data_IF_733840696279
#
_entry.id   IF_733840696279
#
_cell.length_a   1.000
_cell.length_b   1.000
_cell.length_c   1.000
_cell.angle_alpha   90.00
_cell.angle_beta   90.00
_cell.angle_gamma   90.00
#
_symmetry.space_group_name_H-M   'P 1'
#
loop_
_entity.id
_entity.type
_entity.pdbx_description
1 polymer ?
#
# COMPACT_ATOMS: atom_id res chain seq x y z
N UNK A 1 -23.23 -30.19 -8.86
CA UNK A 1 -24.45 -30.75 -7.93
C UNK A 1 -24.58 -29.02 -6.89
N UNK A 2 -26.01 -29.00 -6.61
CA UNK A 2 -25.96 -27.25 -6.41
C UNK A 2 -26.80 -27.49 -4.93
N UNK A 3 -26.19 -26.92 -4.13
CA UNK A 3 -26.49 -27.06 -2.42
C UNK A 3 -27.30 -25.66 -2.15
N UNK A 4 -28.24 -25.68 -1.77
CA UNK A 4 -28.72 -24.35 -0.93
C UNK A 4 -28.33 -24.05 0.80
N UNK A 5 -28.18 -22.96 0.41
CA UNK A 5 -28.04 -22.09 1.54
C UNK A 5 -28.87 -21.86 2.58
N UNK A 6 -28.92 -21.48 3.55
CA UNK A 6 -29.66 -20.75 4.65
C UNK A 6 -29.11 -20.12 5.61
N UNK A 7 -29.15 -18.74 5.61
CA UNK A 7 -28.75 -17.88 6.56
C UNK A 7 -29.47 -17.81 8.04
N UNK A 8 -28.29 -17.73 9.19
CA UNK A 8 -29.51 -17.59 10.56
C UNK A 8 -28.91 -16.45 11.10
N UNK A 9 -29.39 -15.50 11.54
CA UNK A 9 -29.29 -14.07 12.24
C UNK A 9 -29.27 -14.13 13.90
N UNK A 10 -28.24 -14.21 14.44
CA UNK A 10 -28.62 -14.25 15.78
C UNK A 10 -29.33 -12.75 16.44
N UNK A 11 -30.68 -12.89 17.07
CA UNK A 11 -31.24 -11.42 17.56
C UNK A 11 -31.21 -10.33 16.72
N UNK A 12 -31.94 -10.31 15.24
CA UNK A 12 -32.45 -9.53 14.41
C UNK A 12 -34.10 -9.63 14.66
N UNK A 13 -34.68 -8.51 15.12
CA UNK A 13 -36.61 -8.39 14.93
C UNK A 13 -36.67 -8.78 14.14
N UNK A 14 -37.63 -9.71 13.68
CA UNK A 14 -38.26 -10.52 12.25
C UNK A 14 -38.82 -9.77 11.12
N UNK A 15 -38.13 -9.84 10.18
CA UNK A 15 -38.43 -8.71 9.09
C UNK A 15 -37.65 -7.86 8.41
N UNK A 16 -36.50 -7.79 9.13
CA UNK A 16 -35.77 -6.82 9.10
C UNK A 16 -34.67 -7.14 7.24
N UNK A 17 -34.99 -5.97 6.60
CA UNK A 17 -34.28 -6.16 5.65
C UNK A 17 -33.20 -5.66 5.35
N UNK A 18 -32.26 -6.77 4.62
CA UNK A 18 -30.65 -6.32 4.41
C UNK A 18 -29.81 -6.58 3.37
N UNK A 19 -28.83 -6.16 3.75
CA UNK A 19 -27.62 -6.18 2.51
C UNK A 19 -27.17 -7.51 2.79
N UNK A 20 -26.93 -8.47 1.67
CA UNK A 20 -26.40 -9.62 1.85
C UNK A 20 -25.33 -9.39 0.79
N UNK A 21 -23.95 -9.74 0.92
CA UNK A 21 -22.99 -10.73 -0.30
C UNK A 21 -22.50 -11.71 0.29
N UNK A 22 -22.22 -12.30 -0.79
CA UNK A 22 -21.51 -13.96 -0.48
C UNK A 22 -20.27 -14.36 -1.67
N UNK A 23 -19.36 -14.36 -1.21
CA UNK A 23 -17.87 -14.62 -1.99
C UNK A 23 -17.39 -15.91 -1.80
N UNK A 24 -16.96 -16.64 -3.16
CA UNK A 24 -16.30 -17.84 -3.03
C UNK A 24 -15.07 -17.84 -2.28
N UNK A 25 -13.96 -18.40 -1.79
CA UNK A 25 -12.12 -18.79 -1.67
C UNK A 25 -11.88 -18.09 -2.71
N UNK A 26 -11.93 -17.29 -3.89
CA UNK A 26 -11.25 -16.52 -4.38
C UNK A 26 -11.82 -15.04 -4.47
N UNK A 27 -12.27 -14.77 -3.22
CA UNK A 27 -12.79 -13.30 -2.86
C UNK A 27 -13.76 -13.10 -4.22
N UNK A 28 -14.43 -13.73 -5.28
CA UNK A 28 -15.46 -13.25 -6.01
C UNK A 28 -16.81 -13.41 -5.70
N UNK A 29 -17.51 -12.42 -5.81
CA UNK A 29 -18.49 -11.90 -5.67
C UNK A 29 -19.68 -12.95 -6.43
N UNK A 30 -19.76 -14.01 -5.96
CA UNK A 30 -21.14 -14.61 -6.27
C UNK A 30 -22.85 -14.35 -6.61
N UNK A 31 -22.96 -13.58 -4.66
CA UNK A 31 -24.30 -13.36 -5.33
C UNK A 31 -24.35 -11.55 -3.71
N UNK A 32 -25.21 -10.57 -4.62
CA UNK A 32 -25.21 -9.71 -3.90
C UNK A 32 -26.32 -9.52 -3.73
N UNK A 33 -27.31 -9.10 -2.68
CA UNK A 33 -28.93 -8.35 -2.67
C UNK A 33 -27.97 -6.75 -1.43
N UNK A 34 -28.82 -6.26 -2.30
CA UNK A 34 -28.08 -4.35 -1.99
C UNK A 34 -29.65 -4.28 -0.46
N UNK A 35 -30.27 -4.81 -0.38
CA UNK A 35 -31.12 -4.52 0.56
C UNK A 35 -32.64 -5.90 0.31
N UNK A 36 -32.96 -6.20 1.37
CA UNK A 36 -34.58 -7.62 0.85
C UNK A 36 -34.27 -8.49 2.22
N UNK A 37 -34.55 -9.43 1.71
CA UNK A 37 -35.28 -10.53 2.81
C UNK A 37 -34.13 -11.05 2.73
N UNK A 38 -33.75 -12.13 3.87
CA UNK A 38 -32.20 -13.04 3.93
C UNK A 38 -32.44 -14.27 3.06
N UNK A 39 -31.70 -14.39 2.53
CA UNK A 39 -31.73 -15.14 1.22
C UNK A 39 -31.83 -16.42 1.70
N UNK A 40 -32.87 -17.09 1.21
CA UNK A 40 -33.22 -18.46 1.21
C UNK A 40 -33.07 -19.16 -0.18
N UNK A 41 -32.30 -20.30 0.12
CA UNK A 41 -32.02 -21.48 -0.73
C UNK A 41 -31.25 -20.67 -1.89
N UNK A 42 -30.48 -20.43 -1.49
CA UNK A 42 -29.17 -19.87 -2.55
C UNK A 42 -28.53 -21.06 -2.99
N UNK A 43 -28.69 -21.16 -4.17
CA UNK A 43 -27.95 -22.37 -5.12
C UNK A 43 -25.91 -21.83 -5.14
N UNK A 44 -25.27 -22.63 -4.46
CA UNK A 44 -23.70 -22.55 -4.93
C UNK A 44 -23.87 -24.09 -4.82
N UNK A 45 -22.05 -23.64 -5.62
CA UNK A 45 -21.00 -24.59 -5.83
C UNK A 45 -20.85 -25.25 -4.74
N UNK A 46 -19.91 -26.85 -5.01
CA UNK A 46 -19.46 -26.98 -3.91
C UNK A 46 -17.83 -26.31 -3.65
N UNK A 47 -17.45 -25.96 -2.61
CA UNK A 47 -16.37 -25.00 -1.78
C UNK A 47 -16.68 -24.16 -1.10
N UNK A 48 -15.70 -23.48 -0.72
CA UNK A 48 -15.83 -22.63 0.73
C UNK A 48 -15.91 -21.27 0.17
N UNK A 49 -16.69 -20.55 0.86
CA UNK A 49 -16.91 -18.94 0.52
C UNK A 49 -17.18 -18.65 1.91
N UNK A 50 -17.51 -16.83 1.85
CA UNK A 50 -17.78 -16.24 3.04
C UNK A 50 -19.17 -15.18 2.63
N UNK A 51 -19.49 -15.17 3.54
CA UNK A 51 -20.98 -14.55 3.61
C UNK A 51 -21.23 -13.38 4.71
N UNK A 52 -21.69 -11.92 3.97
CA UNK A 52 -21.46 -10.99 5.03
C UNK A 52 -22.66 -10.34 4.51
N UNK A 53 -23.44 -10.14 5.99
CA UNK A 53 -24.92 -9.09 6.43
C UNK A 53 -24.15 -7.45 6.65
N UNK A 54 -25.45 -7.20 5.99
CA UNK A 54 -25.41 -5.98 6.78
C UNK A 54 -27.01 -5.44 7.59
N UNK A 55 -27.31 -5.26 8.24
CA UNK A 55 -28.23 -4.52 9.03
C UNK A 55 -28.29 -3.25 8.95
N UNK A 56 -29.86 -3.07 8.92
CA UNK A 56 -30.22 -1.20 8.83
C UNK A 56 -29.56 -0.60 9.67
N UNK A 57 -29.76 -0.87 10.71
CA UNK A 57 -29.22 -0.50 12.27
C UNK A 57 -27.63 -0.15 12.26
N UNK A 58 -27.19 -1.09 11.19
CA UNK A 58 -25.85 -0.82 10.87
C UNK A 58 -24.77 -1.89 11.72
N UNK A 59 -25.37 -2.89 11.77
CA UNK A 59 -24.51 -3.91 12.70
C UNK A 59 -24.36 -4.88 11.16
N UNK A 60 -23.25 -5.40 11.60
CA UNK A 60 -22.59 -6.47 10.25
C UNK A 60 -22.23 -7.49 11.08
N UNK A 61 -22.45 -8.43 9.92
CA UNK A 61 -22.26 -10.36 10.46
C UNK A 61 -22.19 -10.96 9.44
N UNK A 62 -21.24 -11.77 10.32
CA UNK A 62 -19.96 -12.50 9.11
C UNK A 62 -19.53 -14.05 9.18
N UNK A 63 -19.74 -14.74 8.37
CA UNK A 63 -19.28 -16.46 8.81
C UNK A 63 -18.54 -16.81 7.23
N UNK A 64 -17.59 -17.52 7.66
CA UNK A 64 -16.53 -18.52 6.93
C UNK A 64 -17.63 -20.24 7.07
N UNK A 65 -18.17 -20.35 5.86
CA UNK A 65 -18.52 -21.67 5.37
C UNK A 65 -18.27 -23.04 3.87
N UNK A 66 -18.04 -24.05 4.38
CA UNK A 66 -17.90 -25.09 3.38
C UNK A 66 -19.18 -25.12 2.51
N UNK A 67 -19.12 -25.57 1.74
CA UNK A 67 -20.58 -26.27 0.94
C UNK A 67 -19.88 -27.66 0.50
N UNK A 68 -19.98 -28.42 1.39
CA UNK A 68 -19.73 -29.91 0.80
C UNK A 68 -20.57 -30.75 -0.41
N UNK A 69 -19.79 -31.91 -1.04
CA UNK A 69 -20.34 -32.74 -1.98
C UNK A 69 -21.41 -33.32 -1.68
N UNK A 70 -22.56 -33.12 -2.60
CA UNK A 70 -23.94 -34.00 -1.84
C UNK A 70 -24.80 -33.49 -0.69
N UNK A 71 -24.04 -32.48 -0.19
CA UNK A 71 -25.29 -31.87 1.12
C UNK A 71 -26.42 -31.08 0.42
N UNK A 72 -27.91 -31.54 0.71
CA UNK A 72 -29.12 -30.95 0.50
C UNK A 72 -28.76 -29.31 0.43
N UNK A 73 -28.13 -28.98 2.14
CA UNK A 73 -28.17 -27.79 2.25
C UNK A 73 -27.22 -27.71 3.58
N UNK A 74 -27.08 -26.04 2.94
CA UNK A 74 -25.91 -25.92 4.14
C UNK A 74 -26.41 -24.79 5.30
N UNK A 75 -26.50 -24.86 6.27
CA UNK A 75 -26.70 -23.83 7.51
C UNK A 75 -25.97 -22.70 7.90
N UNK A 76 -25.93 -22.22 7.96
CA UNK A 76 -24.97 -20.84 8.32
C UNK A 76 -25.38 -20.12 9.19
N UNK A 77 -24.63 -20.35 10.60
CA UNK A 77 -25.13 -19.32 11.50
C UNK A 77 -24.20 -17.79 11.57
N UNK A 78 -24.72 -16.86 11.60
CA UNK A 78 -23.79 -15.75 11.63
C UNK A 78 -23.25 -15.04 12.81
N UNK A 79 -22.23 -14.73 12.42
CA UNK A 79 -21.64 -13.94 14.07
C UNK A 79 -21.36 -12.44 13.96
N UNK A 80 -22.11 -12.06 14.67
CA UNK A 80 -22.30 -10.40 14.62
C UNK A 80 -20.49 -9.85 15.21
N UNK A 81 -20.36 -9.34 14.17
CA UNK A 81 -19.04 -8.43 13.79
C UNK A 81 -19.08 -7.00 14.55
N UNK A 82 -18.75 -6.70 15.63
CA UNK A 82 -19.11 -5.37 16.44
C UNK A 82 -18.23 -4.49 15.16
N UNK A 83 -19.60 -3.96 14.57
CA UNK A 83 -19.01 -3.08 13.37
C UNK A 83 -19.01 -1.50 13.80
N UNK A 84 -17.50 -1.38 13.56
CA UNK A 84 -16.59 0.24 13.71
C UNK A 84 -18.05 0.74 12.56
N UNK A 85 -19.24 2.11 12.86
CA UNK A 85 -20.46 2.01 12.80
C UNK A 85 -20.25 2.32 11.42
N UNK A 86 -20.61 2.34 9.98
CA UNK A 86 -21.09 3.22 8.83
C UNK A 86 -22.27 4.10 8.77
N UNK A 87 -21.57 5.28 8.30
CA UNK A 87 -22.09 6.41 8.69
C UNK A 87 -23.97 6.56 7.75
N UNK A 88 -24.71 6.89 8.48
CA UNK A 88 -25.94 7.46 8.13
C UNK A 88 -25.64 9.09 7.35
N UNK A 89 -26.26 8.96 6.08
CA UNK A 89 -26.51 10.96 5.52
C UNK A 89 -27.55 11.34 6.12
N UNK A 90 -27.48 12.29 6.96
CA UNK A 90 -28.23 12.82 7.84
C UNK A 90 -28.29 14.53 7.03
N UNK A 91 -29.28 14.90 6.77
CA UNK A 91 -29.33 16.30 6.03
C UNK A 91 -28.50 17.86 7.03
N UNK A 92 -27.83 18.92 6.49
CA UNK A 92 -27.04 19.58 7.27
C UNK A 92 -28.06 20.41 8.25
N UNK A 93 -27.61 20.67 9.52
CA UNK A 93 -28.67 21.32 10.35
C UNK A 93 -28.20 22.81 10.28
N UNK A 94 -29.20 23.91 10.10
CA UNK A 94 -28.72 25.43 10.20
C UNK A 94 -28.13 25.64 11.61
N UNK A 95 -27.20 26.87 11.09
CA UNK A 95 -26.50 28.02 11.69
C UNK A 95 -27.57 28.27 12.95
N UNK A 96 -27.53 28.15 14.21
CA UNK A 96 -27.93 29.44 15.28
C UNK A 96 -27.01 30.14 15.92
N UNK A 97 -27.43 30.93 16.56
CA UNK A 97 -26.04 32.13 17.01
C UNK A 97 -25.49 32.09 18.78
N UNK A 98 -24.66 32.56 18.93
CA UNK A 98 -23.77 33.15 20.33
C UNK A 98 -24.68 34.05 21.15
N UNK A 99 -24.57 33.45 22.42
CA UNK A 99 -25.23 34.14 23.71
C UNK A 99 -23.84 33.98 24.92
N UNK A 100 -23.08 34.46 24.96
CA UNK A 100 -22.72 35.46 26.36
C UNK A 100 -22.78 34.87 27.21
N UNK A 101 -21.89 35.81 28.39
CA UNK A 101 -21.14 35.06 29.77
C UNK A 101 -21.68 35.48 30.68
N UNK A 102 -21.71 35.18 31.88
CA UNK A 102 -22.00 35.07 33.59
C UNK A 102 -21.00 34.99 34.09
N UNK A 103 -20.37 35.40 35.57
CA UNK A 103 -19.22 35.64 36.15
C UNK A 103 -19.10 34.39 37.20
N UNK A 104 -17.63 34.33 37.72
CA UNK A 104 -17.31 33.40 38.61
C UNK A 104 -17.17 33.69 39.66
N UNK A 105 -17.50 32.74 40.36
CA UNK A 105 -18.10 33.29 42.19
C UNK A 105 -16.75 31.76 42.78
N UNK A 106 -15.67 32.46 43.16
CA UNK A 106 -14.51 31.64 43.85
C UNK A 106 -15.16 31.12 45.13
N UNK A 107 -15.67 29.90 45.18
CA UNK A 107 -15.56 28.78 46.45
C UNK A 107 -14.25 27.94 46.72
N UNK A 108 -14.07 28.00 47.83
CA UNK A 108 -13.00 27.21 47.99
C UNK A 108 -13.37 25.98 48.16
N UNK A 109 -13.54 25.04 47.36
CA UNK A 109 -13.50 23.38 47.51
C UNK A 109 -12.45 22.64 48.01
N UNK A 110 -12.77 21.35 48.46
CA UNK A 110 -11.89 20.29 48.65
C UNK A 110 -10.94 20.02 47.58
N UNK A 111 -9.42 19.54 47.97
CA UNK A 111 -8.78 18.63 46.51
C UNK A 111 -9.24 17.69 46.64
N UNK A 112 -10.56 17.79 45.93
CA UNK A 112 -10.78 16.09 44.88
C UNK A 112 -9.02 15.42 44.37
N UNK A 113 -8.46 14.23 45.06
CA UNK A 113 -7.86 13.28 44.26
C UNK A 113 -8.50 13.26 42.87
N UNK A 114 -8.52 14.09 41.28
CA UNK A 114 -9.23 13.84 40.67
C UNK A 114 -9.12 12.29 40.30
N UNK A 115 -9.29 11.06 39.97
CA UNK A 115 -8.74 9.77 39.35
C UNK A 115 -8.14 10.73 38.13
N UNK A 116 -7.57 9.66 37.92
CA UNK A 116 -6.35 9.93 36.55
C UNK A 116 -7.63 9.48 35.49
N UNK A 117 -7.36 10.68 34.19
CA UNK A 117 -8.41 10.69 33.19
C UNK A 117 -8.17 9.35 32.70
N UNK A 118 -9.38 9.28 32.42
CA UNK A 118 -9.40 7.70 31.87
C UNK A 118 -8.66 7.40 30.20
N UNK A 119 -7.77 6.63 29.91
CA UNK A 119 -6.81 6.94 28.82
C UNK A 119 -7.39 6.66 27.66
N UNK A 120 -6.84 7.71 26.89
CA UNK A 120 -7.52 8.29 25.61
C UNK A 120 -8.23 6.51 24.60
N UNK A 121 -9.44 6.59 24.64
CA UNK A 121 -9.91 5.45 23.87
C UNK A 121 -9.37 4.78 22.42
N UNK A 122 -8.53 5.86 21.77
CA UNK A 122 -7.28 5.84 20.62
C UNK A 122 -6.40 6.62 20.67
N UNK A 123 -5.28 5.91 19.61
CA UNK A 123 -4.11 7.04 19.48
C UNK A 123 -3.82 6.38 18.18
N UNK A 124 -3.13 7.52 17.49
CA UNK A 124 -3.10 7.38 15.89
C UNK A 124 -1.07 7.71 16.30
N UNK A 125 -0.73 6.72 15.63
CA UNK A 125 1.01 6.93 15.79
C UNK A 125 1.38 7.04 14.70
N UNK A 126 2.65 7.85 13.60
CA UNK A 126 3.82 6.87 13.17
C UNK A 126 4.05 5.88 13.26
N UNK A 127 4.01 4.50 12.40
CA UNK A 127 4.97 3.23 12.90
C UNK A 127 5.91 3.28 11.36
N UNK A 128 6.82 2.29 11.72
CA UNK A 128 7.91 1.58 10.63
C UNK A 128 7.28 0.33 11.13
N UNK A 129 6.89 -0.46 10.07
CA UNK A 129 6.50 -1.97 10.29
C UNK A 129 7.29 -3.09 9.50
N UNK A 130 7.73 -3.99 10.28
CA UNK A 130 8.77 -4.57 9.30
C UNK A 130 8.32 -5.87 8.76
N UNK A 131 9.27 -6.85 8.06
CA UNK A 131 8.13 -7.83 7.17
C UNK A 131 7.46 -9.44 8.10
N UNK A 132 8.17 -9.28 9.55
CA UNK A 132 7.50 -10.43 10.40
C UNK A 132 5.95 -9.35 11.07
N UNK A 133 5.84 -8.22 10.72
CA UNK A 133 4.70 -7.27 11.27
C UNK A 133 5.30 -6.50 12.74
N UNK A 134 5.89 -6.82 13.14
CA UNK A 134 6.59 -6.19 13.84
C UNK A 134 6.76 -4.18 13.63
N UNK A 135 6.79 -3.80 14.74
CA UNK A 135 6.88 -2.37 15.21
C UNK A 135 8.39 -1.62 15.26
N UNK A 136 9.02 -1.56 14.45
CA UNK A 136 10.89 -0.90 14.99
C UNK A 136 10.28 0.24 15.51
N UNK A 137 9.67 1.06 14.99
CA UNK A 137 9.82 2.63 15.41
C UNK A 137 8.24 3.24 15.83
N UNK A 138 8.09 4.13 16.57
CA UNK A 138 6.78 4.41 16.62
C UNK A 138 6.92 5.80 17.15
N UNK A 139 5.67 6.88 16.64
CA UNK A 139 5.52 8.23 16.83
C UNK A 139 4.13 8.81 17.00
N UNK A 140 4.24 8.65 18.36
CA UNK A 140 2.52 9.38 18.64
C UNK A 140 1.97 10.83 17.78
N UNK A 141 1.61 10.73 16.94
CA UNK A 141 1.12 11.51 15.78
C UNK A 141 -0.30 12.76 16.47
N UNK A 142 -1.23 11.87 16.96
CA UNK A 142 -2.68 12.35 17.74
C UNK A 142 -3.24 11.24 19.10
N UNK A 143 -3.33 11.88 20.32
CA UNK A 143 -4.15 11.33 21.42
C UNK A 143 -5.77 11.75 20.95
N UNK A 144 -6.20 12.74 20.29
CA UNK A 144 -6.92 13.08 19.68
C UNK A 144 -8.13 12.76 18.24
N UNK A 145 -8.91 11.69 18.29
CA UNK A 145 -9.84 11.94 17.14
C UNK A 145 -10.75 11.68 17.44
N UNK A 146 -11.75 12.46 16.22
CA UNK A 146 -11.20 12.43 14.86
C UNK A 146 -10.27 13.86 14.46
N UNK A 147 -9.97 13.93 13.56
CA UNK A 147 -8.65 15.04 13.56
C UNK A 147 -7.66 14.81 12.29
N UNK A 148 -7.22 16.17 11.57
CA UNK A 148 -6.37 15.92 10.83
C UNK A 148 -4.80 15.65 11.33
N UNK A 149 -3.87 14.83 10.52
CA UNK A 149 -2.67 14.72 10.90
C UNK A 149 -1.80 14.98 9.14
N UNK A 150 -1.52 16.13 9.74
CA UNK A 150 0.16 15.78 8.66
C UNK A 150 1.14 15.48 8.88
N UNK A 151 1.38 14.28 8.24
CA UNK A 151 2.33 13.68 7.83
C UNK A 151 3.53 14.53 7.05
N UNK A 152 4.96 15.01 7.52
CA UNK A 152 5.70 15.95 6.96
C UNK A 152 6.63 14.95 5.92
N UNK A 153 7.00 15.58 5.17
CA UNK A 153 8.11 15.33 4.47
C UNK A 153 9.24 14.90 4.59
N UNK A 154 9.76 13.32 4.66
CA UNK A 154 10.92 12.69 4.74
C UNK A 154 10.50 11.70 5.73
N UNK A 155 9.79 11.96 6.38
CA UNK A 155 9.03 10.70 7.89
C UNK A 155 9.46 9.47 7.19
N UNK A 156 10.62 8.55 7.70
CA UNK A 156 11.01 7.22 7.65
C UNK A 156 9.61 6.67 8.00
N UNK A 157 8.81 6.96 8.65
CA UNK A 157 7.55 5.85 8.94
C UNK A 157 6.78 5.98 7.86
N UNK A 158 6.29 4.28 8.08
CA UNK A 158 5.81 4.09 6.75
C UNK A 158 4.67 3.98 6.83
N UNK A 159 3.83 3.67 7.73
CA UNK A 159 2.57 3.75 8.23
C UNK A 159 1.72 4.35 9.50
N UNK A 160 0.63 4.35 9.06
CA UNK A 160 -0.22 4.75 10.28
C UNK A 160 -0.76 4.13 11.06
N UNK A 161 -0.66 3.32 12.64
CA UNK A 161 -1.06 2.81 13.34
C UNK A 161 -2.16 3.46 14.17
N UNK A 162 -3.41 2.93 13.86
CA UNK A 162 -4.95 3.33 14.88
C UNK A 162 -5.10 2.26 15.62
N UNK A 163 -4.62 2.63 17.31
CA UNK A 163 -4.27 1.52 18.44
C UNK A 163 -5.70 2.39 18.97
N UNK A 164 -6.93 0.90 19.66
CA UNK A 164 -7.75 1.55 19.80
C UNK A 164 -7.76 -0.09 21.10
N UNK A 165 -8.08 0.64 22.78
CA UNK A 165 -8.26 0.16 24.15
C UNK A 165 -8.89 -1.30 23.29
N UNK A 166 -8.46 -2.11 23.61
CA UNK A 166 -9.35 -3.74 23.70
C UNK A 166 -9.53 -4.13 22.17
N UNK A 167 -8.95 -3.86 21.22
CA UNK A 167 -9.16 -4.01 19.64
C UNK A 167 -7.55 -4.19 19.13
N UNK A 168 -7.42 -5.13 18.01
CA UNK A 168 -6.25 -5.20 17.52
C UNK A 168 -5.91 -3.96 16.60
N UNK A 169 -4.76 -2.96 16.26
CA UNK A 169 -4.38 -2.10 16.17
C UNK A 169 -4.65 -2.10 14.45
N UNK A 170 -5.20 -1.18 13.85
CA UNK A 170 -5.22 -0.81 12.43
C UNK A 170 -3.50 -0.19 11.83
N UNK A 171 -2.91 -0.90 10.57
CA UNK A 171 -1.92 -0.24 10.19
C UNK A 171 -2.23 -0.14 8.58
N UNK A 172 -2.39 1.18 8.47
CA UNK A 172 -2.46 1.95 7.09
C UNK A 172 -1.23 2.30 6.53
N UNK A 173 -0.62 2.26 5.05
CA UNK A 173 0.25 2.93 4.17
C UNK A 173 0.11 4.12 4.20
N UNK A 174 1.13 4.81 4.59
CA UNK A 174 1.29 6.66 4.77
C UNK A 174 2.78 7.01 3.64
N UNK A 175 1.97 6.90 2.52
CA UNK A 175 3.10 7.06 1.60
C UNK A 175 4.05 8.44 1.24
N UNK A 176 4.52 8.48 2.65
CA UNK A 176 5.38 9.38 2.59
C UNK A 176 7.06 9.42 1.72
N UNK A 177 7.84 10.21 1.45
CA UNK A 177 9.32 10.40 0.99
C UNK A 177 9.86 11.89 1.14
N UNK A 178 11.22 11.92 1.33
CA UNK A 178 12.12 13.27 1.36
C UNK A 178 11.24 14.50 0.32
N UNK A 179 10.30 14.32 -0.07
CA UNK A 179 10.37 15.19 -1.36
C UNK A 179 7.90 15.26 -1.51
N UNK A 180 7.36 14.48 0.05
CA UNK A 180 6.28 14.05 -0.24
C UNK A 180 5.66 13.33 1.12
N UNK A 181 4.48 14.53 1.80
CA UNK A 181 4.07 14.33 2.98
C UNK A 181 2.50 13.97 2.17
N UNK A 182 2.06 13.50 2.89
CA UNK A 182 0.79 13.01 3.55
C UNK A 182 -0.30 13.20 4.69
N UNK A 183 -1.45 14.12 3.92
CA UNK A 183 -2.27 14.39 5.13
C UNK A 183 -3.51 13.52 5.36
N UNK A 184 -3.67 12.86 6.32
CA UNK A 184 -4.59 11.98 6.71
C UNK A 184 -5.32 12.59 7.69
N UNK A 185 -6.37 12.94 7.23
CA UNK A 185 -8.29 13.08 7.93
C UNK A 185 -8.59 12.24 8.24
N UNK A 186 -8.55 11.83 9.66
CA UNK A 186 -10.15 10.60 10.44
C UNK A 186 -10.96 12.18 10.34
N UNK A 187 -12.34 11.06 9.71
CA UNK A 187 -13.66 11.49 9.37
C UNK A 187 -14.28 11.07 10.85
N UNK A 188 -13.65 9.91 10.79
CA UNK A 188 -14.71 9.14 12.17
C UNK A 188 -14.31 7.95 12.13
N UNK A 189 -13.74 7.19 13.48
CA UNK A 189 -13.55 6.04 13.81
C UNK A 189 -14.66 4.88 14.14
N UNK A 190 -15.92 5.19 14.52
CA UNK A 190 -16.88 4.32 14.03
C UNK A 190 -18.30 4.91 13.40
N UNK A 191 -17.66 4.65 11.78
CA UNK A 191 -17.02 3.75 11.20
C UNK A 191 -15.35 4.30 11.32
N UNK A 192 -14.40 3.65 11.06
CA UNK A 192 -12.70 4.10 10.65
C UNK A 192 -13.08 4.65 9.31
N UNK A 193 -12.88 5.97 9.10
CA UNK A 193 -13.31 6.87 7.78
C UNK A 193 -12.09 7.55 7.94
N UNK A 194 -11.54 7.03 6.72
CA UNK A 194 -10.22 7.98 6.73
C UNK A 194 -9.85 8.29 5.24
N UNK A 195 -9.30 9.76 5.10
CA UNK A 195 -9.33 10.67 4.18
C UNK A 195 -7.57 10.75 3.77
N UNK A 196 -6.82 9.81 3.02
CA UNK A 196 -5.31 10.29 2.42
C UNK A 196 -5.43 11.09 1.45
N UNK A 197 -5.16 12.49 1.78
CA UNK A 197 -4.33 13.12 0.91
C UNK A 197 -3.02 13.36 0.70
N UNK A 198 -2.36 12.81 -0.58
CA UNK A 198 -1.19 12.56 -1.16
C UNK A 198 -1.02 14.54 -1.08
N UNK A 199 0.34 14.60 -0.95
CA UNK A 199 0.85 15.95 -1.34
C UNK A 199 1.47 15.94 -3.38
N UNK A 200 -0.10 15.85 -4.22
CA UNK A 200 -0.15 15.99 -5.27
C UNK A 200 -0.81 15.29 -6.34
N UNK A 201 -1.99 16.43 -6.86
CA UNK A 201 -3.07 16.14 -7.28
C UNK A 201 -3.17 14.64 -8.46
N UNK A 202 -1.66 14.88 -9.26
CA UNK A 202 -2.32 13.00 -9.72
C UNK A 202 -1.59 11.93 -9.27
N UNK A 203 -1.43 11.43 -8.20
CA UNK A 203 -1.43 10.17 -7.20
C UNK A 203 -2.42 9.91 -6.99
N UNK A 204 -3.53 11.04 -6.04
CA UNK A 204 -4.74 11.31 -5.64
C UNK A 204 -5.73 10.71 -7.20
N UNK A 205 -5.52 11.42 -7.89
CA UNK A 205 -6.19 10.90 -8.74
C UNK A 205 -6.08 9.44 -10.11
N UNK A 206 -4.78 8.91 -9.98
CA UNK A 206 -4.44 7.38 -10.09
C UNK A 206 -5.07 6.78 -8.92
N UNK A 207 -4.99 6.87 -7.89
CA UNK A 207 -5.68 6.30 -6.37
C UNK A 207 -6.96 5.83 -6.69
N UNK A 208 -7.79 6.96 -7.13
CA UNK A 208 -9.30 6.97 -7.86
C UNK A 208 -9.12 6.10 -8.78
N UNK A 209 -8.35 6.16 -9.92
CA UNK A 209 -8.86 5.68 -10.74
C UNK A 209 -8.47 3.54 -10.45
N UNK A 210 -7.62 3.44 -9.87
CA UNK A 210 -6.97 1.97 -9.45
C UNK A 210 -8.42 1.63 -8.50
N UNK A 211 -8.43 1.93 -7.27
CA UNK A 211 -10.17 1.80 -6.44
C UNK A 211 -10.99 1.57 -7.03
N UNK A 212 -11.44 2.42 -8.56
CA UNK A 212 -12.46 2.19 -9.13
C UNK A 212 -12.58 1.19 -10.13
N UNK A 213 -11.47 0.83 -10.38
CA UNK A 213 -11.11 -0.26 -11.94
C UNK A 213 -11.60 -0.01 -13.09
N UNK A 214 -11.00 1.90 -13.14
CA UNK A 214 -11.50 2.28 -14.17
C UNK A 214 -9.96 2.10 -15.28
N UNK A 215 -9.37 0.74 -15.47
CA UNK A 215 -8.21 0.66 -16.62
C UNK A 215 -8.37 1.66 -17.35
N UNK A 216 -9.29 1.73 -18.40
CA UNK A 216 -9.14 2.67 -19.93
C UNK A 216 -8.46 4.00 -19.09
N UNK A 217 -9.11 4.72 -18.37
CA UNK A 217 -9.00 5.91 -18.04
C UNK A 217 -7.28 6.01 -17.27
N UNK A 218 -6.93 5.05 -16.84
CA UNK A 218 -5.89 4.44 -16.68
C UNK A 218 -4.71 4.69 -17.96
N UNK A 219 -5.19 4.08 -18.52
CA UNK A 219 -4.26 3.97 -20.37
C UNK A 219 -4.50 5.76 -21.39
N UNK A 220 -5.63 6.62 -21.07
CA UNK A 220 -5.46 7.52 -20.87
C UNK A 220 -4.08 8.57 -20.32
N UNK A 221 -3.60 8.43 -19.40
CA UNK A 221 -3.57 9.01 -18.28
C UNK A 221 -2.21 8.65 -18.52
N UNK A 222 -1.55 7.06 -18.88
CA UNK A 222 -0.45 6.60 -18.86
C UNK A 222 0.07 7.33 -20.04
N UNK A 223 -0.90 7.18 -21.39
CA UNK A 223 -0.61 7.95 -22.77
C UNK A 223 -0.16 8.89 -22.44
N UNK A 224 -0.50 9.74 -21.91
CA UNK A 224 -0.24 11.67 -21.18
C UNK A 224 1.19 11.04 -21.06
N UNK A 225 1.78 10.18 -20.35
CA UNK A 225 2.98 10.24 -19.39
C UNK A 225 4.22 9.48 -20.10
N UNK A 226 3.64 8.33 -21.11
CA UNK A 226 4.28 7.58 -22.12
C UNK A 226 5.33 8.31 -22.90
N UNK A 227 5.13 9.38 -23.49
CA UNK A 227 5.99 10.01 -24.43
C UNK A 227 7.12 10.52 -23.84
N UNK A 228 7.10 10.93 -22.71
CA UNK A 228 8.31 11.25 -21.60
C UNK A 228 9.31 9.87 -21.57
N UNK A 229 8.46 8.73 -20.94
CA UNK A 229 9.39 7.30 -20.65
C UNK A 229 10.06 6.74 -21.90
N UNK A 230 8.74 6.88 -23.10
CA UNK A 230 9.72 6.47 -24.57
C UNK A 230 10.87 7.08 -24.69
N UNK A 231 11.17 8.52 -24.64
CA UNK A 231 12.40 8.85 -24.77
C UNK A 231 13.32 8.56 -24.28
N UNK A 232 13.26 7.74 -22.96
CA UNK A 232 14.54 7.24 -22.32
C UNK A 232 14.54 5.58 -23.23
N UNK A 233 13.47 4.97 -23.01
CA UNK A 233 12.83 3.92 -24.16
C UNK A 233 13.43 3.83 -25.31
N UNK A 234 13.98 4.81 -25.92
CA UNK A 234 14.29 4.36 -27.60
C UNK A 234 15.89 4.68 -27.71
N UNK A 235 16.14 4.19 -26.41
CA UNK A 235 18.01 4.02 -26.37
C UNK A 235 18.55 2.80 -27.06
N UNK A 236 17.47 1.94 -26.57
CA UNK A 236 17.44 0.27 -27.08
C UNK A 236 18.55 -0.05 -26.10
N UNK A 237 18.37 -1.38 -25.32
CA UNK A 237 18.65 -2.31 -24.54
C UNK A 237 20.35 -2.28 -24.58
N UNK A 238 20.59 -2.06 -25.57
CA UNK A 238 22.89 -1.72 -25.39
C UNK A 238 23.14 -0.73 -25.01
N UNK A 239 22.61 0.39 -25.25
CA UNK A 239 22.71 1.51 -25.02
C UNK A 239 22.30 2.75 -23.25
N UNK A 240 21.56 1.54 -23.32
CA UNK A 240 20.44 1.65 -22.02
C UNK A 240 21.25 0.80 -20.82
N UNK A 241 22.11 0.27 -21.17
CA UNK A 241 23.57 -0.44 -20.48
C UNK A 241 24.38 0.02 -20.18
N UNK A 242 24.81 0.85 -21.59
CA UNK A 242 26.17 1.64 -21.68
C UNK A 242 25.68 2.97 -20.71
N UNK A 243 24.11 3.68 -20.56
CA UNK A 243 24.00 4.64 -20.50
C UNK A 243 23.64 4.14 -18.52
N UNK A 244 23.59 3.35 -18.23
CA UNK A 244 23.03 2.79 -17.05
C UNK A 244 24.58 2.88 -15.99
N UNK A 245 25.44 1.92 -16.75
CA UNK A 245 26.86 1.88 -16.25
C UNK A 245 27.63 3.23 -16.31
N UNK A 246 27.26 4.06 -16.81
CA UNK A 246 27.50 5.59 -16.99
C UNK A 246 27.28 6.58 -15.69
N UNK A 247 26.17 6.17 -15.50
CA UNK A 247 25.20 7.70 -14.58
C UNK A 247 25.67 6.54 -13.49
N UNK A 248 25.84 5.44 -12.88
CA UNK A 248 25.94 5.16 -11.77
C UNK A 248 27.25 5.26 -11.84
N UNK A 249 28.50 4.99 -12.38
CA UNK A 249 29.66 5.21 -11.96
C UNK A 249 30.20 6.30 -11.73
N UNK A 250 29.50 7.14 -12.20
CA UNK A 250 29.43 9.11 -12.57
C UNK A 250 28.37 9.96 -11.62
N UNK A 251 27.50 8.58 -10.65
CA UNK A 251 26.29 9.76 -10.10
C UNK A 251 26.44 10.66 -9.14
N UNK A 252 27.15 10.87 -8.51
CA UNK A 252 27.84 11.32 -6.89
C UNK A 252 28.29 12.66 -8.18
N UNK A 253 29.03 12.72 -9.04
CA UNK A 253 30.06 13.68 -9.90
C UNK A 253 28.35 14.36 -10.43
N UNK A 254 27.44 13.58 -11.63
CA UNK A 254 26.37 13.75 -11.45
C UNK A 254 25.34 14.39 -11.55
N UNK A 255 24.97 14.06 -10.03
CA UNK A 255 23.90 14.76 -9.08
C UNK A 255 24.42 15.71 -8.35
N UNK A 256 25.61 16.20 -7.62
CA UNK A 256 26.19 17.64 -7.90
C UNK A 256 25.40 18.36 -8.70
N UNK A 257 25.91 18.40 -9.77
CA UNK A 257 25.70 18.89 -11.02
C UNK A 257 24.58 19.27 -11.47
N UNK A 258 23.11 18.29 -10.88
CA UNK A 258 21.56 18.39 -11.01
C UNK A 258 21.21 19.40 -9.87
N UNK A 259 21.62 18.95 -9.14
CA UNK A 259 21.51 19.53 -7.48
C UNK A 259 21.73 21.12 -7.71
N UNK A 260 22.66 21.28 -8.42
CA UNK A 260 23.21 22.67 -8.65
C UNK A 260 22.26 23.54 -10.30
N UNK A 261 21.81 22.42 -10.96
CA UNK A 261 20.73 22.99 -11.59
C UNK A 261 19.81 23.34 -11.21
N UNK A 262 19.24 22.39 -10.57
CA UNK A 262 17.60 23.08 -9.60
C UNK A 262 17.88 24.29 -9.15
N UNK A 263 18.99 25.03 -8.65
CA UNK A 263 18.70 26.17 -7.65
C UNK A 263 19.02 27.46 -9.08
N UNK A 264 19.23 27.08 -9.77
CA UNK A 264 19.65 28.43 -10.67
C UNK A 264 19.57 28.21 -11.92
N UNK A 265 18.40 29.08 -12.61
CA UNK A 265 18.17 28.85 -13.97
C UNK A 265 19.26 28.96 -15.06
N UNK A 266 20.62 29.85 -14.54
CA UNK A 266 21.63 29.91 -15.24
C UNK A 266 22.73 28.40 -15.26
N UNK A 267 22.25 27.83 -14.51
CA UNK A 267 23.12 26.55 -14.80
C UNK A 267 22.37 25.45 -15.67
N UNK A 268 21.19 25.76 -16.31
CA UNK A 268 20.42 25.21 -17.30
C UNK A 268 21.39 25.58 -18.78
N UNK A 269 21.33 27.14 -18.33
CA UNK A 269 22.25 27.33 -19.90
C UNK A 269 23.54 26.93 -19.92
N UNK A 270 24.02 26.64 -18.52
CA UNK A 270 25.69 25.44 -18.24
C UNK A 270 25.55 24.30 -18.67
N UNK A 271 24.27 23.38 -18.73
CA UNK A 271 24.06 22.22 -19.15
C UNK A 271 24.41 21.95 -20.84
N UNK A 272 24.00 23.72 -21.81
CA UNK A 272 23.82 23.42 -23.12
C UNK A 272 25.84 23.57 -23.16
N UNK A 273 26.41 24.12 -22.36
CA UNK A 273 28.10 24.67 -22.26
C UNK A 273 28.73 23.37 -21.37
N UNK A 274 28.49 22.69 -20.83
CA UNK A 274 29.21 21.36 -20.37
C UNK A 274 30.12 20.51 -20.59
N UNK A 275 30.99 20.80 -22.44
CA UNK A 275 31.86 20.33 -22.68
C UNK A 275 33.11 21.45 -22.53
N UNK A 276 32.46 22.61 -22.53
CA UNK A 276 33.52 23.64 -22.58
C UNK A 276 33.82 23.80 -20.87
N UNK A 277 33.01 24.05 -20.07
CA UNK A 277 33.50 24.13 -18.69
C UNK A 277 34.17 22.81 -17.74
N UNK A 278 33.81 21.39 -18.71
CA UNK A 278 34.23 20.45 -18.21
C UNK A 278 36.17 20.52 -18.10
N UNK A 279 36.56 21.17 -19.41
CA UNK A 279 37.87 21.72 -19.43
C UNK A 279 38.22 22.49 -18.58
N UNK A 280 38.08 23.68 -17.99
CA UNK A 280 38.05 24.47 -17.10
C UNK A 280 38.68 24.38 -15.77
N UNK A 281 38.13 23.20 -15.29
CA UNK A 281 38.14 22.57 -13.77
C UNK A 281 39.00 21.66 -13.38
N UNK A 282 39.36 21.15 -14.51
CA UNK A 282 40.53 20.23 -14.28
C UNK A 282 40.12 18.47 -14.42
N UNK A 283 38.70 18.35 -14.68
CA UNK A 283 38.35 17.24 -14.83
C UNK A 283 38.86 16.42 -15.84
N UNK A 284 39.77 15.98 -16.50
CA UNK A 284 39.70 15.88 -18.08
C UNK A 284 39.93 14.78 -17.80
N UNK A 285 39.84 13.49 -17.11
CA UNK A 285 39.39 11.87 -16.74
C UNK A 285 37.96 11.90 -16.71
N UNK A 286 37.39 12.43 -16.13
CA UNK A 286 35.68 12.33 -15.54
C UNK A 286 35.05 12.98 -16.40
N UNK A 287 35.43 14.23 -17.28
CA UNK A 287 35.00 14.97 -18.40
C UNK A 287 34.64 14.37 -19.89
N UNK A 288 35.81 13.35 -20.07
CA UNK A 288 35.48 12.40 -21.13
C UNK A 288 34.09 11.75 -21.13
N UNK A 289 33.73 10.77 -20.05
CA UNK A 289 32.61 10.21 -19.75
C UNK A 289 31.82 11.20 -19.39
N UNK A 290 31.36 12.16 -18.76
CA UNK A 290 30.51 13.26 -18.73
C UNK A 290 30.15 13.83 -20.04
N UNK A 291 30.98 14.41 -21.08
CA UNK A 291 31.38 14.75 -22.23
C UNK A 291 30.24 13.91 -23.22
N UNK A 292 30.29 12.61 -23.35
CA UNK A 292 30.12 11.22 -23.94
C UNK A 292 28.75 11.43 -23.32
N UNK A 293 28.40 11.07 -22.19
CA UNK A 293 26.73 11.12 -21.65
C UNK A 293 26.10 12.22 -22.09
N UNK A 294 26.66 13.46 -22.04
CA UNK A 294 25.92 14.93 -22.56
C UNK A 294 25.72 14.65 -23.83
N UNK A 295 27.03 14.66 -24.86
CA UNK A 295 26.66 14.71 -26.10
C UNK A 295 25.72 13.43 -26.97
N UNK A 296 25.76 12.08 -26.45
CA UNK A 296 25.16 11.05 -27.02
C UNK A 296 23.55 10.95 -25.95
N UNK A 297 23.37 11.50 -24.50
CA UNK A 297 22.44 11.01 -23.92
C UNK A 297 21.83 12.51 -23.36
N UNK A 298 22.48 13.15 -24.08
CA UNK A 298 21.29 14.11 -23.86
C UNK A 298 20.14 14.75 -23.52
N UNK A 299 19.28 14.12 -24.06
CA UNK A 299 17.58 14.10 -24.05
C UNK A 299 17.14 13.12 -23.23
N UNK A 300 17.95 12.18 -22.94
CA UNK A 300 17.85 11.03 -21.90
C UNK A 300 18.31 11.40 -20.54
N UNK A 301 19.28 12.09 -20.68
CA UNK A 301 19.77 12.89 -19.20
C UNK A 301 18.67 13.81 -18.42
N UNK A 302 18.38 14.65 -19.74
CA UNK A 302 16.62 15.60 -19.60
C UNK A 302 15.44 14.43 -19.04
N UNK A 303 15.19 13.68 -19.68
CA UNK A 303 14.40 12.66 -19.50
C UNK A 303 14.31 12.09 -18.43
N UNK A 304 15.77 11.50 -17.81
CA UNK A 304 16.09 11.18 -16.42
C UNK A 304 15.90 11.94 -15.44
N UNK A 305 16.34 13.32 -15.64
CA UNK A 305 16.82 14.64 -14.95
C UNK A 305 14.67 14.83 -14.50
N UNK A 306 13.85 14.76 -15.14
CA UNK A 306 12.37 14.99 -15.62
C UNK A 306 12.53 13.82 -14.60
N UNK A 307 12.09 12.78 -14.84
CA UNK A 307 11.50 11.73 -14.35
C UNK A 307 12.25 11.75 -12.83
N UNK A 308 13.74 11.88 -12.49
CA UNK A 308 14.03 12.29 -11.03
C UNK A 308 12.94 13.26 -10.55
N UNK A 309 12.24 14.03 -10.98
CA UNK A 309 10.85 14.92 -10.51
C UNK A 309 9.78 14.22 -10.39
N UNK A 310 9.87 12.80 -10.83
CA UNK A 310 8.44 12.02 -10.77
C UNK A 310 8.69 11.75 -9.46
N UNK A 311 7.85 12.33 -8.19
CA UNK A 311 7.65 12.06 -7.04
C UNK A 311 7.66 10.03 -6.60
N UNK A 312 8.65 9.66 -5.88
CA UNK A 312 8.57 8.36 -5.79
C UNK A 312 7.19 7.14 -6.23
N UNK A 313 6.32 8.06 -4.76
CA UNK A 313 4.61 7.46 -4.98
C UNK A 313 4.13 7.13 -6.28
N UNK A 314 4.30 8.10 -7.00
CA UNK A 314 3.89 8.47 -8.39
C UNK A 314 4.07 7.22 -9.05
N UNK A 315 5.93 7.94 -8.60
CA UNK A 315 6.14 6.43 -10.08
C UNK A 315 6.18 5.36 -10.00
N UNK A 316 5.66 4.59 -8.76
CA UNK A 316 5.43 3.38 -8.41
C UNK A 316 4.25 3.39 -8.81
N UNK A 317 3.00 4.22 -8.60
CA UNK A 317 1.73 3.58 -9.16
C UNK A 317 1.78 3.72 -10.59
N UNK A 318 2.79 4.32 -11.46
CA UNK A 318 2.08 4.57 -13.10
C UNK A 318 3.47 3.15 -12.90
N UNK A 319 3.81 2.63 -12.31
CA UNK A 319 4.84 1.40 -12.59
C UNK A 319 3.61 0.19 -12.58
N UNK A 320 2.77 0.07 -11.57
CA UNK A 320 1.79 -0.91 -11.47
C UNK A 320 0.97 -0.96 -12.80
N UNK A 321 0.31 0.42 -12.96
CA UNK A 321 -0.70 0.98 -13.85
C UNK A 321 0.01 -0.30 -14.90
N UNK A 322 1.78 0.68 -15.57
CA UNK A 322 2.31 -0.02 -16.37
C UNK A 322 2.22 -1.83 -16.53
N UNK A 323 2.13 -2.73 -15.70
CA UNK A 323 1.41 -3.78 -15.19
C UNK A 323 0.56 -4.01 -15.66
N UNK A 324 -0.07 -3.11 -15.37
CA UNK A 324 -1.87 -3.60 -15.37
C UNK A 324 -2.38 -3.71 -16.67
N UNK A 325 -1.98 -2.21 -17.78
CA UNK A 325 -2.44 -1.99 -18.83
C UNK A 325 -1.71 -2.61 -20.24
N UNK A 326 -0.31 -2.59 -19.47
CA UNK A 326 0.85 -3.05 -20.82
C UNK A 326 0.57 -1.96 -21.64
N UNK A 327 1.38 -1.85 -22.55
CA UNK A 327 2.07 -0.39 -24.03
C UNK A 327 0.67 0.26 -23.96
N UNK A 328 0.47 0.88 -24.76
CA UNK A 328 -0.58 1.76 -25.15
C UNK A 328 -0.84 0.91 -26.71
N UNK A 329 -2.21 0.89 -26.90
CA UNK A 329 -2.36 0.17 -28.24
C UNK A 329 -2.28 0.39 -29.38
N UNK A 330 -1.25 -0.07 -30.30
CA UNK A 330 -1.01 0.33 -31.93
C UNK A 330 0.69 0.76 -31.45
N UNK A 331 1.21 0.28 -31.02
CA UNK A 331 2.99 -0.02 -30.25
C UNK A 331 3.71 -1.40 -30.46
N UNK A 332 2.70 -2.34 -31.04
CA UNK A 332 3.10 -3.51 -31.06
C UNK A 332 4.46 -4.07 -31.15
N UNK A 333 5.11 -3.02 -32.18
CA UNK A 333 6.47 -3.50 -32.65
C UNK A 333 7.45 -2.86 -31.73
N UNK A 334 7.05 -2.30 -30.33
CA UNK A 334 8.03 -1.69 -29.25
C UNK A 334 8.01 -2.79 -27.93
N UNK A 335 6.95 -3.61 -28.25
CA UNK A 335 6.43 -4.17 -26.84
C UNK A 335 7.82 -5.10 -26.34
N UNK A 336 8.63 -5.09 -26.95
CA UNK A 336 10.60 -5.76 -26.79
C UNK A 336 10.92 -4.77 -25.58
N UNK A 337 10.73 -3.07 -26.01
CA UNK A 337 11.69 -2.29 -25.14
C UNK A 337 10.55 -2.09 -24.49
N UNK A 338 9.30 -1.91 -24.37
CA UNK A 338 8.07 -1.87 -23.06
C UNK A 338 9.10 -2.25 -21.90
N UNK A 339 9.02 -3.35 -21.88
CA UNK A 339 10.20 -4.43 -20.57
C UNK A 339 11.02 -3.69 -20.12
N UNK A 340 12.10 -3.35 -21.15
CA UNK A 340 13.45 -2.44 -21.17
C UNK A 340 13.13 -1.67 -20.69
N UNK A 341 11.93 -0.21 -20.73
CA UNK A 341 11.04 0.66 -20.03
C UNK A 341 10.53 0.66 -18.43
N UNK A 342 10.24 -0.40 -18.58
CA UNK A 342 9.60 -0.48 -16.93
C UNK A 342 10.62 -0.84 -16.11
N UNK A 343 11.84 -2.15 -16.52
CA UNK A 343 13.43 -2.47 -16.09
C UNK A 343 13.98 -0.94 -15.43
N UNK A 344 13.70 -0.51 -16.80
CA UNK A 344 14.64 1.58 -16.17
C UNK A 344 13.95 1.99 -15.32
N UNK A 345 12.63 2.00 -15.50
CA UNK A 345 12.18 3.17 -14.36
C UNK A 345 11.98 2.04 -13.01
N UNK A 346 12.00 0.78 -13.08
CA UNK A 346 12.41 0.37 -11.93
C UNK A 346 13.49 0.77 -11.74
N UNK A 347 14.88 0.59 -11.91
CA UNK A 347 16.42 0.89 -11.57
C UNK A 347 16.40 2.12 -11.74
N UNK A 348 16.05 2.78 -12.20
CA UNK A 348 16.01 4.14 -12.04
C UNK A 348 15.32 4.62 -10.50
N UNK A 349 13.93 4.57 -10.49
CA UNK A 349 13.12 4.62 -9.10
C UNK A 349 14.06 3.71 -8.03
N UNK A 350 14.84 2.57 -8.20
CA UNK A 350 14.87 2.13 -7.38
C UNK A 350 16.30 2.13 -5.92
N UNK A 351 17.21 2.82 -7.27
CA UNK A 351 18.39 3.66 -6.90
C UNK A 351 18.29 4.48 -6.02
N UNK A 352 16.81 4.69 -5.74
CA UNK A 352 16.85 6.16 -4.91
C UNK A 352 16.04 6.24 -3.67
N UNK A 353 14.94 4.93 -4.03
CA UNK A 353 13.52 4.99 -2.65
C UNK A 353 13.97 3.45 -2.44
N UNK A 354 14.93 2.70 -1.96
CA UNK A 354 15.24 1.82 -1.09
C UNK A 354 14.48 1.35 0.29
N UNK A 355 13.38 2.38 0.72
CA UNK A 355 12.70 1.92 1.50
C UNK A 355 11.18 1.65 0.82
N UNK A 356 10.87 1.92 -0.28
CA UNK A 356 9.83 1.50 -1.40
C UNK A 356 10.01 -0.17 -1.71
N UNK A 357 8.94 -0.84 -0.87
CA UNK A 357 9.26 -2.30 -1.44
C UNK A 357 8.58 -2.42 -2.79
N UNK A 358 7.37 -1.83 -3.04
CA UNK A 358 6.89 -1.87 -4.20
C UNK A 358 7.24 -1.84 -5.57
N UNK A 359 8.18 -0.91 -5.47
CA UNK A 359 9.60 -1.07 -6.47
C UNK A 359 9.38 -2.38 -6.70
N UNK A 360 10.54 -2.77 -5.73
CA UNK A 360 11.43 -4.43 -6.22
C UNK A 360 10.29 -5.19 -6.46
N UNK A 361 9.25 -5.31 -6.17
CA UNK A 361 7.62 -6.14 -6.71
C UNK A 361 7.77 -5.87 -8.50
N UNK A 362 7.54 -4.79 -8.50
CA UNK A 362 7.56 -4.40 -10.14
C UNK A 362 8.57 -4.62 -10.88
N UNK A 363 9.77 -4.33 -10.42
CA UNK A 363 10.56 -4.82 -11.38
C UNK A 363 10.70 -6.58 -11.16
N UNK A 364 10.31 -6.98 -10.33
CA UNK A 364 10.70 -8.86 -10.01
C UNK A 364 9.41 -9.48 -10.96
N UNK A 365 8.07 -8.38 -11.06
CA UNK A 365 6.70 -8.93 -11.49
C UNK A 365 7.03 -8.83 -13.55
N UNK A 366 7.93 -7.49 -13.76
CA UNK A 366 8.04 -7.24 -15.12
C UNK A 366 9.20 -8.31 -15.59
N UNK A 367 10.17 -8.61 -14.88
CA UNK A 367 11.25 -9.37 -15.35
C UNK A 367 10.40 -10.80 -15.27
N UNK A 368 9.99 -11.40 -14.34
CA UNK A 368 8.56 -12.52 -14.53
C UNK A 368 8.20 -12.56 -15.64
N UNK A 369 7.34 -11.49 -15.97
CA UNK A 369 6.74 -11.88 -17.64
C UNK A 369 7.62 -11.79 -19.04
N UNK A 370 8.77 -11.53 -18.89
CA UNK A 370 10.23 -11.60 -19.55
C UNK A 370 10.35 -12.85 -19.68
N UNK A 371 9.97 -13.73 -18.78
CA UNK A 371 10.38 -15.15 -18.73
C UNK A 371 11.99 -15.23 -17.89
N UNK A 372 12.01 -13.82 -17.25
CA UNK A 372 13.45 -13.74 -16.48
C UNK A 372 13.12 -14.18 -14.91
N UNK A 373 12.87 -15.48 -14.83
CA UNK A 373 12.65 -15.81 -13.74
C UNK A 373 13.23 -16.35 -12.81
N UNK A 374 14.72 -16.52 -12.83
CA UNK A 374 15.39 -16.58 -11.81
C UNK A 374 15.78 -15.42 -11.25
N UNK A 375 15.82 -14.13 -12.49
CA UNK A 375 15.80 -12.87 -11.73
C UNK A 375 15.00 -12.45 -10.97
N UNK A 376 13.77 -12.65 -11.57
CA UNK A 376 12.73 -11.99 -10.55
C UNK A 376 12.57 -13.39 -9.26
N UNK A 377 12.65 -14.09 -9.30
CA UNK A 377 12.61 -14.89 -8.29
C UNK A 377 13.75 -14.44 -6.97
N UNK A 378 14.75 -13.58 -7.41
CA UNK A 378 15.59 -13.45 -6.67
C UNK A 378 15.77 -11.79 -6.06
N UNK A 379 14.78 -11.17 -6.45
CA UNK A 379 13.52 -9.73 -6.02
C UNK A 379 13.10 -10.60 -5.50
N UNK A 380 12.37 -11.08 -5.91
CA UNK A 380 10.93 -11.43 -5.02
C UNK A 380 11.43 -11.60 -3.56
N UNK A 381 12.28 -12.77 -3.10
CA UNK A 381 13.28 -13.23 -2.10
C UNK A 381 13.59 -12.28 -1.43
N UNK A 382 14.00 -10.87 -2.23
CA UNK A 382 14.47 -9.70 -1.20
C UNK A 382 13.27 -9.04 -0.50
N UNK A 383 11.61 -9.47 -1.16
CA UNK A 383 10.76 -8.11 -0.48
C UNK A 383 10.62 -8.38 1.19
N UNK A 384 10.51 -10.03 1.49
CA UNK A 384 10.75 -9.90 3.10
C UNK A 384 12.02 -9.23 3.89
N UNK A 385 13.03 -9.54 3.56
CA UNK A 385 14.21 -8.40 3.96
C UNK A 385 14.51 -6.91 3.72
N UNK A 386 13.15 -6.63 3.31
CA UNK A 386 12.71 -4.59 3.19
C UNK A 386 11.56 -4.35 3.71
N UNK A 387 10.69 -5.18 4.29
CA UNK A 387 9.43 -4.68 4.52
C UNK A 387 8.39 -5.26 3.76
N UNK A 388 7.29 -4.56 4.12
CA UNK A 388 5.65 -4.68 3.86
C UNK A 388 5.66 -3.88 2.50
N UNK A 389 5.50 -4.54 1.25
CA UNK A 389 5.06 -3.66 0.10
C UNK A 389 3.78 -2.73 0.61
N UNK A 390 3.53 -1.29 0.97
CA UNK A 390 2.47 0.00 0.76
C UNK A 390 1.14 -0.41 -0.58
N UNK A 391 1.44 -1.08 -1.32
CA UNK A 391 -0.04 -0.97 -2.27
C UNK A 391 -0.25 -2.79 -2.14
N UNK A 392 -1.46 -3.13 -1.97
CA UNK A 392 -1.69 -4.47 -2.05
C UNK A 392 -0.94 -5.75 -3.18
N UNK A 393 -1.47 -4.83 -4.02
CA UNK A 393 -0.90 -5.42 -5.67
C UNK A 393 0.78 -5.97 -5.79
N UNK A 394 1.48 -5.06 -4.89
CA UNK A 394 2.83 -5.72 -4.59
C UNK A 394 3.06 -6.50 -3.62
N UNK A 395 2.42 -6.97 -2.85
CA UNK A 395 2.13 -8.23 -1.99
C UNK A 395 1.37 -9.20 -2.74
N UNK A 396 0.45 -8.59 -3.15
CA UNK A 396 -0.07 -9.66 -4.01
C UNK A 396 0.95 -10.42 -5.13
N UNK A 397 1.34 -9.76 -5.50
CA UNK A 397 2.41 -9.90 -6.95
C UNK A 397 3.64 -11.04 -6.83
N UNK A 398 4.15 -10.73 -5.08
CA UNK A 398 5.03 -10.95 -4.38
C UNK A 398 4.54 -12.94 -4.46
N UNK A 399 3.69 -12.84 -3.53
CA UNK A 399 2.96 -13.76 -2.92
C UNK A 399 2.30 -15.10 -3.93
N UNK A 400 1.51 -14.60 -5.39
CA UNK A 400 1.71 -15.30 -6.71
C UNK A 400 2.29 -15.84 -7.36
N UNK A 401 3.68 -14.86 -7.43
CA UNK A 401 4.87 -15.66 -8.11
C UNK A 401 5.81 -16.50 -7.14
N UNK A 402 5.46 -16.06 -6.13
CA UNK A 402 6.74 -16.91 -4.96
C UNK A 402 6.36 -18.41 -5.22
N UNK A 403 4.42 -18.26 -5.03
CA UNK A 403 3.78 -19.84 -4.62
C UNK A 403 4.24 -20.45 -6.21
N UNK A 404 4.02 -19.64 -7.13
CA UNK A 404 4.45 -20.03 -8.31
C UNK A 404 5.55 -20.93 -9.22
N UNK A 405 6.57 -20.14 -8.40
CA UNK A 405 8.25 -20.95 -8.50
C UNK A 405 8.33 -21.62 -7.51
N UNK A 406 8.11 -22.01 -5.91
CA UNK A 406 7.79 -23.17 -5.66
C UNK A 406 7.23 -24.39 -6.07
N UNK A 407 6.00 -24.64 -6.47
CA UNK A 407 5.56 -25.48 -7.85
C UNK A 407 6.56 -25.62 -8.69
N UNK A 408 7.11 -24.76 -9.67
CA UNK A 408 8.03 -25.10 -10.69
C UNK A 408 9.25 -25.65 -9.93
N UNK A 409 9.90 -25.49 -8.73
CA UNK A 409 11.05 -25.63 -7.81
C UNK A 409 10.89 -27.49 -7.73
N UNK A 410 9.63 -27.64 -7.12
CA UNK A 410 9.28 -28.88 -6.65
C UNK A 410 8.65 -29.79 -7.98
N UNK A 411 8.75 -29.07 -9.10
CA UNK A 411 8.22 -30.19 -10.29
C UNK A 411 9.74 -30.16 -11.18
N UNK A 412 10.64 -29.55 -10.56
CA UNK A 412 11.72 -29.34 -11.17
C UNK A 412 12.17 -28.57 -12.50
N UNK A 413 11.05 -27.85 -12.58
CA UNK A 413 11.36 -26.70 -13.91
C UNK A 413 12.50 -25.27 -13.47
N UNK A 414 12.51 -25.60 -11.79
CA UNK A 414 13.45 -24.35 -11.42
C UNK A 414 14.46 -25.71 -10.83
N UNK A 415 15.69 -24.92 -10.17
CA UNK A 415 16.63 -25.05 -9.37
C UNK A 415 15.92 -25.95 -7.82
N UNK A 416 16.12 -26.72 -7.34
CA UNK A 416 14.88 -27.34 -6.34
C UNK A 416 15.76 -26.57 -4.89
N UNK A 417 17.11 -26.42 -4.94
CA UNK A 417 17.68 -25.18 -4.22
C UNK A 417 17.16 -23.99 -3.49
N UNK A 418 16.06 -23.81 -4.60
CA UNK A 418 15.14 -22.31 -4.37
C UNK A 418 14.07 -22.28 -3.84
N UNK A 419 13.71 -23.77 -3.27
CA UNK A 419 12.91 -24.41 -2.19
C UNK A 419 12.80 -24.04 -1.07
N UNK A 420 14.16 -24.32 -0.39
CA UNK A 420 14.55 -23.90 0.78
C UNK A 420 14.48 -22.13 0.87
N UNK A 421 14.92 -21.59 -0.03
CA UNK A 421 14.31 -20.02 0.41
C UNK A 421 13.41 -19.56 0.01
N UNK A 422 12.12 -20.22 -1.08
CA UNK A 422 11.08 -19.19 -1.09
C UNK A 422 10.04 -19.66 -0.08
N UNK A 423 10.31 -20.60 0.99
CA UNK A 423 9.54 -21.13 2.12
C UNK A 423 9.17 -20.29 3.12
N UNK A 424 10.58 -19.68 4.01
CA UNK A 424 10.61 -18.87 4.59
C UNK A 424 9.93 -17.56 4.03
N UNK A 425 10.01 -17.49 2.46
CA UNK A 425 9.51 -16.20 2.35
C UNK A 425 7.85 -15.71 2.29
N UNK A 426 7.40 -17.27 1.78
CA UNK A 426 6.07 -17.04 1.90
C UNK A 426 5.85 -17.20 2.73
N UNK A 427 6.15 -18.10 4.29
CA UNK A 427 5.30 -18.22 5.14
C UNK A 427 5.64 -16.34 5.93
N UNK A 428 6.42 -15.65 5.71
CA UNK A 428 6.31 -14.53 6.55
C UNK A 428 5.47 -13.57 5.81
N UNK A 429 5.56 -13.90 4.37
CA UNK A 429 4.17 -13.01 3.80
C UNK A 429 2.99 -13.83 3.47
N UNK A 430 2.65 -14.41 4.02
CA UNK A 430 1.15 -15.22 3.91
C UNK A 430 0.57 -14.59 5.22
N UNK A 431 1.30 -14.85 6.50
CA UNK A 431 0.91 -14.10 7.98
C UNK A 431 0.74 -12.59 7.60
N UNK A 432 1.08 -12.09 6.87
CA UNK A 432 0.92 -10.31 7.04
C UNK A 432 -0.42 -10.37 5.88
N UNK A 433 -0.67 -11.48 4.96
CA UNK A 433 -1.82 -11.39 4.17
C UNK A 433 -2.84 -11.94 4.36
N UNK A 434 -3.10 -12.52 5.62
CA UNK A 434 -4.59 -12.80 6.72
C UNK A 434 -5.03 -11.44 7.13
N UNK A 435 -4.42 -10.49 6.93
CA UNK A 435 -5.40 -9.59 7.83
C UNK A 435 -5.17 -8.32 6.21
N UNK A 436 -4.68 -8.16 5.15
CA UNK A 436 -4.30 -7.65 4.36
C UNK A 436 -5.68 -7.27 3.63
N UNK A 437 -6.47 -6.07 3.45
CA UNK A 437 -7.27 -6.02 2.11
C UNK A 437 -7.16 -6.06 0.95
N UNK A 438 -7.33 -7.12 0.10
CA UNK A 438 -6.74 -6.72 -1.11
C UNK A 438 -7.68 -6.07 -2.45
N UNK A 439 -9.17 -5.91 -1.93
CA UNK A 439 -10.00 -5.28 -3.00
C UNK A 439 -9.24 -3.66 -3.03
N UNK A 440 -8.65 -3.27 -2.29
CA UNK A 440 -8.32 -1.60 -2.02
C UNK A 440 -6.96 -1.59 -2.58
N UNK A 441 -6.45 -0.72 -3.26
CA UNK A 441 -5.36 -0.85 -4.09
C UNK A 441 -4.20 -0.33 -2.74
N UNK A 442 -4.38 0.45 -1.77
CA UNK A 442 -3.47 0.37 -0.72
C UNK A 442 -3.20 -0.52 0.48
N UNK A 443 -2.33 -1.25 0.85
CA UNK A 443 -2.38 -2.08 1.71
C UNK A 443 -3.19 -1.33 2.93
N UNK A 444 -4.07 -2.03 3.74
CA UNK A 444 -4.64 -1.80 4.43
C UNK A 444 -4.26 -3.43 5.81
N UNK A 445 -4.08 -2.82 7.05
CA UNK A 445 -3.88 -4.63 7.72
C UNK A 445 -4.60 -4.09 9.03
N UNK A 446 -5.34 -5.49 9.59
CA UNK A 446 -5.59 -5.54 10.91
C UNK A 446 -4.41 -6.13 11.83
N UNK A 447 -3.53 -5.94 12.73
CA UNK A 447 -2.87 -6.73 13.44
C UNK A 447 -3.18 -7.82 13.41
N UNK A 448 -2.64 -8.74 12.74
CA UNK A 448 -2.94 -10.71 12.98
C UNK A 448 -2.21 -10.77 13.91
N UNK A 449 -0.92 -10.33 14.55
CA UNK A 449 -0.14 -10.38 16.00
C UNK A 449 -0.77 -10.21 16.78
N UNK A 450 -1.41 -10.97 17.75
CA UNK A 450 -2.04 -10.38 19.50
C UNK A 450 -0.26 -10.23 19.34
N UNK A 451 -0.50 -8.75 20.01
CA UNK A 451 0.66 -7.93 20.58
C UNK A 451 0.49 -9.04 21.93
N UNK A 452 1.87 -9.71 21.72
CA UNK A 452 2.11 -10.61 23.38
C UNK A 452 0.90 -9.74 24.09
N UNK A 453 0.31 -10.44 25.02
CA UNK A 453 -0.65 -9.89 25.90
C UNK A 453 0.58 -9.38 26.55
N UNK A 454 0.70 -7.81 27.41
CA UNK A 454 1.23 -7.63 28.48
C UNK A 454 1.27 -8.63 29.89
N UNK A 455 2.24 -9.77 29.74
CA UNK A 455 2.46 -10.45 31.17
C UNK A 455 1.98 -9.99 32.11
N UNK A 456 0.62 -10.01 32.56
CA UNK A 456 0.13 -9.10 34.18
C UNK A 456 1.77 -9.14 35.32
N UNK A 457 1.98 -7.93 35.50
CA UNK A 457 3.37 -8.53 36.49
C UNK A 457 2.79 -9.25 37.39
N UNK A 458 4.05 -10.65 37.21
CA UNK A 458 3.81 -11.84 37.90
C UNK A 458 3.25 -10.91 39.35
N UNK A 459 1.77 -11.13 39.97
CA UNK A 459 1.32 -11.06 41.17
C UNK A 459 2.60 -11.42 42.53
N UNK A 460 2.97 -10.19 43.11
CA UNK A 460 4.72 -10.92 43.83
C UNK A 460 3.59 -11.32 44.92
N UNK A 461 3.50 -12.39 44.97
CA UNK A 461 3.20 -13.61 45.93
C UNK A 461 3.49 -12.93 47.23
N UNK A 462 3.10 -12.04 47.96
CA UNK A 462 3.35 -11.39 49.39
C UNK A 462 3.75 -12.58 50.61
N UNK A 463 5.06 -12.91 50.82
CA UNK A 463 5.49 -13.68 51.48
C UNK A 463 4.58 -13.84 52.78
N UNK A 464 4.00 -15.24 52.86
CA UNK A 464 2.83 -15.71 54.04
C UNK A 464 4.00 -15.08 55.46
N UNK A 465 3.42 -13.74 55.99
CA UNK A 465 3.82 -13.88 57.17
C UNK A 465 3.42 -14.91 57.64
N UNK A 466 4.28 -15.84 58.36
CA UNK A 466 3.65 -17.21 59.35
C UNK A 466 3.99 -16.23 60.72
N UNK A 467 2.24 -16.55 61.47
CA UNK A 467 2.23 -16.69 62.36
C UNK A 467 2.39 -17.58 63.28
#
# INVERSE_FOLDING_TARGET
MTSKLTLILPDLPGGSLVGTTVRNRKLIVVFRSPIGPLPTGLELEVGIYVVQVEAPDGRYFEAAFEVEEGAPSTEVVLEEVLSQTKFSHSPAPSRQSVGEAAPQVEAHHPVIVLADPAPPAYSLSLVTIDSDGTVKDSQTLSDRLPGVVEIERGAASRFVRISRFGQPDLFIAAPTSEEEGVKVKVKSIAPLALDLKLEGDRANLLFHYIANGRVDQLSDLVAEVWPRLETIADLGAERLKEFSELVSKNWSAAQDLFDGARSNPLTQAIFDRLPKLATLFGFERQAVGVRKLAREFGPQIQAVVKARHIKPVTATIAGYVFLLVGPPPGNESKRSSYGDTIDLLAELAFGQSPWLVDQLCIRAEALARRGQHEKALSLFLKVPDRGVPMFSMGLRFTLDRLKGYRTSARTGKLDPSFVARIEPALERLERLALGADFDQPLLTFLSIVPQDSPIPPAERESPMETY
#
